data_IF_380337321591
#
_entry.id   IF_380337321591
#
_cell.length_a   1.000
_cell.length_b   1.000
_cell.length_c   1.000
_cell.angle_alpha   90.00
_cell.angle_beta   90.00
_cell.angle_gamma   90.00
#
_symmetry.space_group_name_H-M   'P 1'
#
loop_
_entity.id
_entity.type
_entity.pdbx_description
1 polymer ?
#
# COMPACT_ATOMS: atom_id res chain seq x y z
N UNK A 1 -17.79 13.79 -8.87
CA UNK A 1 -15.92 13.66 -8.08
C UNK A 1 -16.19 12.76 -7.19
N UNK A 2 -16.15 11.41 -7.42
CA UNK A 2 -15.64 10.09 -6.71
C UNK A 2 -14.04 9.46 -6.46
N UNK A 3 -14.17 9.24 -4.79
CA UNK A 3 -12.23 9.27 -4.79
C UNK A 3 -12.27 8.09 -3.28
N UNK A 4 -11.00 7.87 -3.20
CA UNK A 4 -11.05 6.88 -2.32
C UNK A 4 -10.33 7.56 -1.04
N UNK A 5 -11.00 6.83 0.50
CA UNK A 5 -9.81 6.83 1.31
C UNK A 5 -9.25 5.81 2.04
N UNK A 6 -8.31 5.37 1.45
CA UNK A 6 -7.73 4.05 2.09
C UNK A 6 -6.50 4.32 2.70
N UNK A 7 -5.96 2.83 3.51
CA UNK A 7 -5.09 2.95 4.50
C UNK A 7 -3.86 2.92 3.69
N UNK A 8 -3.83 1.62 2.88
CA UNK A 8 -2.36 1.76 2.10
C UNK A 8 -2.10 2.70 1.40
N UNK A 9 -2.86 3.85 1.14
CA UNK A 9 -2.34 5.08 0.07
C UNK A 9 -1.38 5.35 1.20
N UNK A 10 -1.15 5.10 2.54
CA UNK A 10 0.37 6.15 3.56
C UNK A 10 1.40 5.72 2.45
N UNK A 11 1.71 4.60 1.41
CA UNK A 11 2.89 4.35 0.90
C UNK A 11 2.33 3.76 -0.33
N UNK A 12 1.58 3.50 -0.78
CA UNK A 12 0.84 3.36 -2.21
C UNK A 12 0.10 4.93 -2.92
N UNK A 13 0.44 5.84 -2.49
CA UNK A 13 -0.37 7.25 -3.03
C UNK A 13 0.01 7.28 -4.65
N UNK A 14 1.34 6.99 -4.86
CA UNK A 14 1.59 7.32 -6.67
C UNK A 14 0.76 6.44 -7.18
N UNK A 15 0.37 5.21 -6.80
CA UNK A 15 0.26 4.25 -7.30
C UNK A 15 -1.67 4.28 -7.47
N UNK A 16 -2.26 4.82 -6.44
CA UNK A 16 -3.38 5.01 -6.66
C UNK A 16 -3.75 6.33 -7.78
N UNK A 17 -2.89 7.19 -7.81
CA UNK A 17 -3.09 8.52 -8.60
C UNK A 17 -3.06 7.76 -10.09
N UNK A 18 -2.06 7.16 -10.16
CA UNK A 18 -1.65 6.36 -11.77
C UNK A 18 -3.23 5.72 -11.72
N UNK A 19 -3.60 4.56 -10.81
CA UNK A 19 -4.64 4.27 -11.03
C UNK A 19 -6.16 4.59 -11.58
N UNK A 20 -6.07 6.07 -10.72
CA UNK A 20 -7.61 7.05 -10.92
C UNK A 20 -7.39 7.69 -12.39
N UNK A 21 -6.18 8.26 -12.45
CA UNK A 21 -5.91 8.95 -14.03
C UNK A 21 -5.93 7.98 -14.90
N UNK A 22 -5.59 6.97 -15.20
CA UNK A 22 -6.21 5.81 -16.31
C UNK A 22 -7.61 5.44 -16.31
N UNK A 23 -8.29 5.20 -14.98
CA UNK A 23 -9.57 5.32 -15.46
C UNK A 23 -10.33 6.16 -15.89
N UNK A 24 -9.66 7.41 -15.56
CA UNK A 24 -10.36 8.80 -15.58
C UNK A 24 -10.49 9.04 -17.55
N UNK A 25 -9.50 8.23 -17.84
CA UNK A 25 -9.01 8.33 -19.13
C UNK A 25 -9.33 6.95 -20.05
N UNK A 26 -10.56 6.07 -19.12
CA UNK A 26 -11.10 5.08 -20.33
C UNK A 26 -10.51 4.00 -20.19
N UNK A 27 -9.01 4.04 -19.87
CA UNK A 27 -8.06 2.89 -19.75
C UNK A 27 -8.27 1.88 -18.59
N UNK A 28 -9.40 0.85 -18.95
CA UNK A 28 -10.08 -0.29 -17.69
C UNK A 28 -8.56 -0.94 -17.54
N UNK A 29 -8.04 -1.33 -18.91
CA UNK A 29 -6.73 -2.45 -18.19
C UNK A 29 -6.18 -2.31 -17.44
N UNK A 30 -5.23 -0.74 -17.80
CA UNK A 30 -3.99 -0.04 -17.09
C UNK A 30 -4.56 0.42 -15.68
N UNK A 31 -5.89 0.42 -15.36
CA UNK A 31 -6.01 0.90 -13.92
C UNK A 31 -6.13 -0.55 -13.32
N UNK A 32 -6.66 -1.73 -13.56
CA UNK A 32 -6.79 -2.86 -13.16
C UNK A 32 -5.44 -3.16 -13.11
N UNK A 33 -4.34 -3.28 -14.45
CA UNK A 33 -3.02 -3.57 -13.75
C UNK A 33 -2.31 -2.57 -13.20
N UNK A 34 -2.35 -1.19 -12.50
CA UNK A 34 -1.99 -0.67 -11.60
C UNK A 34 -2.76 -1.39 -9.92
N UNK A 35 -3.79 -1.55 -10.19
CA UNK A 35 -4.50 -1.96 -8.85
C UNK A 35 -4.03 -3.09 -8.27
N UNK A 36 -3.58 -4.27 -9.30
CA UNK A 36 -3.19 -5.52 -9.02
C UNK A 36 -1.69 -5.28 -8.15
N UNK A 37 -0.58 -4.49 -8.76
CA UNK A 37 -0.13 -4.59 -7.78
C UNK A 37 0.33 -3.81 -6.39
N UNK A 38 -1.45 -3.71 -6.17
CA UNK A 38 -1.63 -2.58 -4.77
C UNK A 38 -1.92 -3.71 -3.61
N UNK A 39 -2.44 -5.21 -4.60
CA UNK A 39 -3.41 -6.49 -3.97
C UNK A 39 -2.50 -6.49 -2.51
N UNK A 40 -1.13 -6.68 -2.42
CA UNK A 40 -0.07 -7.24 -1.44
C UNK A 40 -0.31 -6.32 0.14
N UNK A 41 -0.46 -4.97 -0.28
CA UNK A 41 -0.57 -3.86 0.52
C UNK A 41 -2.29 -3.80 0.77
N UNK A 42 -3.25 -3.65 -0.05
CA UNK A 42 -4.64 -4.10 0.81
C UNK A 42 -4.33 -5.34 1.89
N UNK A 43 -4.10 -6.33 1.05
CA UNK A 43 -3.70 -7.89 2.37
C UNK A 43 -3.11 -7.42 3.50
N UNK A 44 -2.08 -6.81 3.60
CA UNK A 44 -1.48 -6.46 4.85
C UNK A 44 -1.77 -4.99 5.49
N UNK A 45 -2.45 -4.45 5.16
CA UNK A 45 -2.93 -2.72 5.46
C UNK A 45 -3.89 -3.22 6.93
N UNK A 46 -4.48 -4.40 7.26
CA UNK A 46 -5.05 -5.00 8.29
C UNK A 46 -5.22 -6.45 8.00
N UNK A 47 -5.55 -7.03 9.19
CA UNK A 47 -5.70 -8.67 9.61
C UNK A 47 -6.27 -9.14 10.91
N UNK A 48 -6.47 -10.36 11.14
CA UNK A 48 -7.02 -10.64 12.93
C UNK A 48 -6.27 -10.19 13.58
N UNK A 49 -4.83 -10.86 13.23
CA UNK A 49 -3.67 -10.99 13.95
C UNK A 49 -3.28 -9.13 13.99
N UNK A 50 -3.08 -8.73 13.40
CA UNK A 50 -2.52 -7.65 13.58
C UNK A 50 -3.84 -5.99 12.67
N UNK A 51 -4.80 -5.66 13.25
CA UNK A 51 -6.00 -4.33 12.82
C UNK A 51 -4.95 -3.80 12.78
N UNK A 52 -5.81 -2.98 11.41
CA UNK A 52 -5.71 -0.97 11.47
C UNK A 52 -5.41 -0.59 12.75
N UNK A 53 -4.85 0.41 13.34
CA UNK A 53 -3.29 1.07 12.50
C UNK A 53 -1.85 0.25 12.81
N UNK A 54 -2.00 -1.24 13.28
CA UNK A 54 -0.66 -1.84 13.23
C UNK A 54 0.24 -1.49 12.22
N UNK A 55 0.03 -2.46 11.26
CA UNK A 55 0.90 -2.82 10.07
C UNK A 55 1.09 -1.73 9.44
N UNK A 56 0.08 -0.30 9.56
CA UNK A 56 0.42 1.20 8.90
C UNK A 56 1.57 1.19 9.19
N UNK A 57 1.27 1.79 10.39
CA UNK A 57 2.32 2.22 11.74
C UNK A 57 4.11 1.54 11.48
N UNK A 58 3.95 0.07 11.25
CA UNK A 58 5.16 -0.34 11.36
C UNK A 58 5.81 0.30 9.31
N UNK A 59 4.73 0.19 9.04
CA UNK A 59 5.33 0.56 7.11
C UNK A 59 6.29 1.92 7.40
N UNK A 60 5.26 2.75 8.33
CA UNK A 60 5.49 4.24 8.37
C UNK A 60 7.10 4.09 9.00
N UNK A 61 7.33 3.89 10.31
CA UNK A 61 8.15 3.24 11.03
C UNK A 61 9.06 2.97 10.29
N UNK A 62 9.29 1.97 9.35
CA UNK A 62 10.47 1.55 8.61
C UNK A 62 10.65 2.77 7.31
N UNK A 63 9.68 3.42 6.41
CA UNK A 63 10.31 4.38 5.74
C UNK A 63 10.66 5.48 6.60
N UNK A 64 11.26 5.56 7.74
CA UNK A 64 12.02 6.66 8.74
C UNK A 64 10.80 7.88 8.99
N UNK A 65 9.63 7.25 8.93
CA UNK A 65 8.45 8.33 9.53
C UNK A 65 8.20 8.45 11.13
N UNK A 66 8.62 9.03 11.72
CA UNK A 66 8.58 8.70 13.40
C UNK A 66 7.12 8.95 13.97
N UNK A 67 6.23 7.90 13.69
CA UNK A 67 5.09 7.74 14.22
C UNK A 67 4.93 7.04 15.60
N UNK A 68 5.62 5.92 15.92
CA UNK A 68 5.54 5.09 16.68
C UNK A 68 4.65 4.06 17.22
N UNK A 69 4.78 3.81 18.07
CA UNK A 69 3.48 1.86 18.12
C UNK A 69 2.16 2.68 18.20
N UNK A 70 1.04 2.08 17.97
CA UNK A 70 0.17 1.92 18.56
C UNK A 70 -0.31 2.34 20.01
N UNK A 71 -1.27 2.91 20.66
CA UNK A 71 -1.62 3.25 21.93
C UNK A 71 -2.20 1.77 22.07
N UNK A 72 -2.35 1.44 23.56
CA UNK A 72 -3.62 0.69 24.20
C UNK A 72 -5.68 1.26 23.79
N UNK A 73 -5.96 -0.09 23.26
CA UNK A 73 -5.47 -1.45 23.48
C UNK A 73 -5.01 -2.46 23.06
N UNK A 74 -4.29 -1.58 21.59
CA UNK A 74 -3.83 -2.46 20.33
C UNK A 74 -2.68 -2.45 20.80
N UNK A 75 -1.62 -1.34 21.02
CA UNK A 75 -0.29 -1.70 21.90
C UNK A 75 0.46 -1.85 20.32
N UNK A 76 2.11 -2.43 21.26
CA UNK A 76 3.04 -2.49 19.79
C UNK A 76 2.45 -3.64 19.15
N UNK A 77 3.19 -3.24 17.58
CA UNK A 77 3.19 -4.10 17.03
C UNK A 77 3.63 -5.65 16.75
N UNK A 78 2.78 -6.81 17.09
CA UNK A 78 3.99 -8.34 16.62
C UNK A 78 5.47 -8.23 15.90
N UNK A 79 6.27 -8.93 16.21
CA UNK A 79 7.62 -8.81 15.48
C UNK A 79 7.24 -8.81 13.93
N UNK A 80 6.45 -9.89 13.68
CA UNK A 80 6.50 -10.47 12.70
C UNK A 80 5.48 -9.86 11.60
N UNK A 81 4.95 -8.60 11.62
CA UNK A 81 4.43 -6.97 11.47
C UNK A 81 5.93 -6.26 10.65
N UNK A 82 6.62 -6.07 11.59
CA UNK A 82 7.75 -5.55 11.39
C UNK A 82 8.63 -6.49 10.22
N UNK A 83 8.93 -7.21 10.84
CA UNK A 83 9.74 -8.34 9.71
C UNK A 83 8.88 -8.62 8.13
N UNK A 84 7.76 -8.19 8.16
CA UNK A 84 7.07 -8.65 6.93
C UNK A 84 6.99 -7.73 5.99
N UNK A 85 7.07 -6.09 6.63
CA UNK A 85 7.13 -4.80 5.94
C UNK A 85 8.54 -4.67 4.64
N UNK A 86 9.54 -5.17 4.81
CA UNK A 86 10.47 -4.83 3.91
C UNK A 86 10.07 -6.05 2.56
N UNK A 87 9.55 -6.79 2.61
CA UNK A 87 8.97 -7.89 1.65
C UNK A 87 8.36 -7.23 0.85
N UNK A 88 7.19 -7.29 1.61
CA UNK A 88 5.65 -6.31 0.99
C UNK A 88 6.22 -5.01 0.10
N UNK A 89 6.75 -4.08 0.91
CA UNK A 89 7.74 -3.00 -0.13
C UNK A 89 8.49 -3.33 -1.60
N UNK A 90 8.92 -4.82 -1.62
CA UNK A 90 10.05 -4.81 -1.91
C UNK A 90 9.22 -5.69 -3.03
N UNK A 91 7.81 -6.28 -3.15
CA UNK A 91 7.13 -6.72 -4.04
C UNK A 91 6.67 -5.79 -4.67
N UNK A 92 6.12 -5.13 -3.92
CA UNK A 92 5.49 -3.57 -4.56
C UNK A 92 6.42 -2.94 -5.74
N UNK A 93 7.68 -2.72 -5.36
CA UNK A 93 8.88 -1.84 -5.82
C UNK A 93 9.25 -2.83 -6.98
N UNK A 94 9.29 -4.13 -6.91
CA UNK A 94 9.23 -5.01 -8.11
C UNK A 94 8.25 -5.48 -9.24
N UNK A 95 7.12 -4.93 -8.82
CA UNK A 95 6.19 -4.68 -9.63
C UNK A 95 6.14 -3.26 -10.65
N UNK A 96 6.64 -2.29 -9.85
CA UNK A 96 6.71 -1.07 -10.71
C UNK A 96 7.83 -1.11 -11.69
N UNK A 97 8.89 -1.74 -11.18
CA UNK A 97 10.12 -2.36 -11.72
C UNK A 97 9.96 -2.78 -13.30
N UNK A 98 8.70 -3.83 -12.85
CA UNK A 98 8.61 -4.64 -14.37
C UNK A 98 7.33 -4.03 -15.06
N UNK A 99 6.84 -2.93 -14.59
CA UNK A 99 5.86 -2.13 -15.46
C UNK A 99 6.07 -0.63 -15.31
N UNK A 100 6.80 -0.04 -15.37
CA UNK A 100 7.44 1.12 -15.31
C UNK A 100 7.15 2.72 -15.91
N UNK A 101 6.29 2.16 -17.20
CA UNK A 101 5.17 2.89 -17.77
C UNK A 101 3.54 2.49 -17.84
N UNK A 102 2.68 3.39 -17.80
CA UNK A 102 1.35 3.04 -18.04
C UNK A 102 1.51 2.67 -19.46
N UNK A 103 0.86 1.45 -20.40
CA UNK A 103 0.59 1.00 -21.53
C UNK A 103 0.56 2.37 -22.50
N UNK A 104 1.28 2.49 -22.98
CA UNK A 104 1.22 3.24 -24.59
C UNK A 104 -0.23 3.20 -25.36
N UNK A 105 -0.88 3.72 -25.30
CA UNK A 105 -2.48 3.95 -25.66
C UNK A 105 -2.10 4.63 -27.09
#
# INVERSE_FOLDING_TARGET
>A
IVGTVGVATHWTAPDHQEMFDLWEKGDIVGARLVNSRMLESFAFETGDEAPNPIPTKAVMRHLGIPVGQARLPMGDAPDWVDQRVPEVLANLQRWRDAFPQPPDH
#
